data_IF_262759764277
#
_entry.id   IF_262759764277
#
_cell.length_a   1.000
_cell.length_b   1.000
_cell.length_c   1.000
_cell.angle_alpha   90.00
_cell.angle_beta   90.00
_cell.angle_gamma   90.00
#
_symmetry.space_group_name_H-M   'P 1'
#
loop_
_entity.id
_entity.type
_entity.pdbx_description
1 polymer ?
#
# COMPACT_ATOMS: atom_id res chain seq x y z
N UNK A 1 -20.26 -14.88 5.88
CA UNK A 1 -19.05 -14.90 4.98
C UNK A 1 -17.98 -16.01 4.88
N UNK A 2 -17.75 -16.85 3.98
CA UNK A 2 -16.54 -17.54 4.24
C UNK A 2 -15.48 -16.77 4.42
N UNK A 3 -14.49 -17.37 5.31
CA UNK A 3 -12.71 -16.30 5.74
C UNK A 3 -12.05 -16.19 4.50
N UNK A 4 -12.32 -16.77 3.09
CA UNK A 4 -11.51 -17.10 1.99
C UNK A 4 -12.38 -16.04 1.36
N UNK A 5 -13.13 -15.63 1.52
CA UNK A 5 -13.86 -14.65 0.51
C UNK A 5 -13.54 -12.63 1.62
N UNK A 6 -13.41 -13.22 2.75
CA UNK A 6 -13.07 -11.30 3.30
C UNK A 6 -11.75 -11.41 2.94
N UNK A 7 -10.65 -12.77 3.08
CA UNK A 7 -9.27 -12.38 3.05
C UNK A 7 -9.11 -12.41 1.36
N UNK A 8 -10.26 -12.38 0.51
CA UNK A 8 -9.75 -12.04 -0.92
C UNK A 8 -10.14 -10.50 -1.00
N UNK A 9 -11.33 -9.99 -0.48
CA UNK A 9 -11.96 -8.64 -0.12
C UNK A 9 -10.95 -7.46 0.36
N UNK A 10 -10.53 -7.99 1.39
CA UNK A 10 -8.63 -7.25 2.21
C UNK A 10 -7.76 -7.38 1.46
N UNK A 11 -7.55 -8.22 0.43
CA UNK A 11 -6.82 -8.48 -0.64
C UNK A 11 -6.84 -7.38 -1.78
N UNK A 12 -8.00 -7.21 -1.95
CA UNK A 12 -8.05 -6.78 -3.84
C UNK A 12 -8.62 -4.99 -3.02
N UNK A 13 -8.45 -4.88 -2.05
CA UNK A 13 -8.89 -3.30 -1.38
C UNK A 13 -7.27 -2.81 -1.08
N UNK A 14 -6.38 -3.54 -0.35
CA UNK A 14 -5.15 -2.77 -0.19
C UNK A 14 -4.35 -3.01 -1.66
N UNK A 15 -4.60 -3.35 -2.73
CA UNK A 15 -3.67 -3.90 -3.79
C UNK A 15 -4.32 -2.27 -4.51
N UNK A 16 -5.56 -2.03 -4.47
CA UNK A 16 -6.00 -0.71 -4.95
C UNK A 16 -5.71 -0.11 -4.39
N UNK A 17 -5.72 0.73 -2.99
CA UNK A 17 -4.93 1.83 -2.09
C UNK A 17 -3.47 1.55 -2.48
N UNK A 18 -2.76 0.49 -2.53
CA UNK A 18 -1.56 0.92 -2.92
C UNK A 18 -1.39 1.59 -4.20
N UNK A 19 -2.01 0.93 -5.43
CA UNK A 19 -2.33 1.65 -6.77
C UNK A 19 -2.26 3.00 -6.72
N UNK A 20 -3.67 3.37 -5.85
CA UNK A 20 -3.80 4.77 -5.60
C UNK A 20 -2.73 5.77 -5.07
N UNK A 21 -2.35 5.13 -3.71
CA UNK A 21 -0.93 5.48 -3.03
C UNK A 21 0.26 5.88 -4.03
N UNK A 22 0.14 5.33 -5.17
CA UNK A 22 1.83 5.22 -5.78
C UNK A 22 1.67 6.85 -6.37
N UNK A 23 0.19 6.91 -7.27
CA UNK A 23 -0.02 7.93 -8.16
C UNK A 23 -0.21 9.04 -7.48
N UNK A 24 -0.62 9.48 -6.57
CA UNK A 24 -0.92 10.45 -5.47
C UNK A 24 0.23 10.92 -4.79
N UNK A 25 1.21 10.09 -4.79
CA UNK A 25 2.77 10.23 -3.99
C UNK A 25 3.61 10.21 -5.41
N UNK A 26 3.34 10.09 -6.15
CA UNK A 26 4.46 10.60 -7.09
C UNK A 26 3.94 11.67 -7.67
N UNK A 27 2.74 12.42 -8.29
CA UNK A 27 2.42 13.23 -7.85
C UNK A 27 2.45 14.64 -6.90
N UNK A 28 2.52 14.56 -6.12
CA UNK A 28 2.89 14.88 -4.22
C UNK A 28 4.65 15.31 -4.93
N UNK A 29 5.40 14.46 -5.43
CA UNK A 29 6.66 14.57 -4.93
C UNK A 29 7.34 15.64 -6.58
N UNK A 30 6.33 15.13 -7.89
CA UNK A 30 6.48 16.06 -9.02
C UNK A 30 5.96 17.52 -8.60
N UNK A 31 4.81 18.08 -7.87
CA UNK A 31 4.47 19.65 -7.35
C UNK A 31 5.09 20.34 -6.35
N UNK A 32 5.75 18.93 -5.80
CA UNK A 32 6.61 19.98 -4.20
C UNK A 32 8.28 20.37 -4.60
N UNK A 33 8.54 19.45 -5.60
CA UNK A 33 9.55 18.87 -6.26
C UNK A 33 11.00 18.47 -4.90
N UNK A 34 10.56 17.68 -4.30
CA UNK A 34 10.93 16.97 -2.94
C UNK A 34 11.24 15.55 -3.44
N UNK A 35 11.32 14.70 -4.38
CA UNK A 35 12.20 13.55 -4.92
C UNK A 35 13.43 13.34 -3.94
N UNK A 36 14.13 14.05 -4.14
CA UNK A 36 15.74 14.54 -3.09
C UNK A 36 16.00 14.44 -1.50
N UNK A 37 14.71 14.78 -1.19
CA UNK A 37 14.64 15.20 0.46
C UNK A 37 14.23 13.86 0.96
N UNK A 38 14.31 13.32 2.25
CA UNK A 38 14.74 13.07 3.50
C UNK A 38 12.43 12.50 3.28
N UNK A 39 12.66 10.82 2.95
CA UNK A 39 11.00 10.34 3.33
C UNK A 39 10.52 10.39 4.42
N UNK A 40 11.52 10.08 5.62
CA UNK A 40 10.87 10.04 6.82
C UNK A 40 12.05 10.66 8.16
N UNK A 41 12.05 11.42 8.80
CA UNK A 41 12.98 11.92 9.48
C UNK A 41 13.89 11.25 9.90
N UNK A 42 13.95 10.51 10.29
CA UNK A 42 14.92 9.18 10.82
C UNK A 42 15.72 7.93 10.16
N UNK A 43 15.67 8.42 8.84
CA UNK A 43 15.90 7.84 7.65
C UNK A 43 16.82 8.12 6.47
N UNK A 44 17.55 7.76 6.22
CA UNK A 44 18.69 8.33 5.02
C UNK A 44 17.77 7.91 3.53
N UNK A 45 16.43 7.95 3.49
CA UNK A 45 15.67 7.05 2.24
C UNK A 45 15.02 8.80 1.66
N UNK A 46 15.65 9.04 0.76
CA UNK A 46 14.61 10.14 -0.37
C UNK A 46 13.17 9.78 -0.58
N UNK A 47 12.50 10.56 -0.61
CA UNK A 47 11.39 10.60 -1.50
C UNK A 47 11.37 9.16 -2.51
N UNK A 48 12.35 9.80 -3.70
CA UNK A 48 12.34 8.76 -4.29
C UNK A 48 12.57 7.77 -4.55
N UNK A 49 13.81 7.11 -3.64
CA UNK A 49 14.05 5.96 -3.24
C UNK A 49 12.62 4.84 -2.36
N UNK A 50 12.49 6.08 -1.69
CA UNK A 50 10.69 5.05 -0.77
C UNK A 50 9.67 4.74 -1.90
N UNK A 51 9.45 5.74 -3.11
CA UNK A 51 8.71 5.29 -4.14
C UNK A 51 9.32 3.89 -4.98
N UNK A 52 10.11 4.00 -5.09
CA UNK A 52 11.10 2.69 -5.83
C UNK A 52 10.64 1.08 -4.81
N UNK A 53 11.64 1.75 -3.68
CA UNK A 53 10.81 0.41 -2.62
C UNK A 53 9.98 0.23 -2.42
N UNK A 54 8.59 1.36 -2.18
CA UNK A 54 6.95 0.89 -2.62
C UNK A 54 6.79 -0.03 -4.13
N UNK A 55 7.02 0.69 -4.78
CA UNK A 55 6.90 -0.59 -6.45
C UNK A 55 7.42 -2.12 -6.21
N UNK A 56 8.42 -1.96 -5.37
CA UNK A 56 9.55 -3.23 -5.75
C UNK A 56 8.37 -4.31 -4.97
N UNK A 57 7.91 -3.63 -3.67
CA UNK A 57 7.37 -4.29 -2.68
C UNK A 57 5.90 -4.44 -3.14
N UNK A 58 5.19 -3.78 -3.91
CA UNK A 58 4.12 -3.76 -4.64
C UNK A 58 3.63 -5.14 -5.33
N UNK A 59 5.02 -4.93 -5.95
CA UNK A 59 4.96 -6.18 -7.51
C UNK A 59 5.06 -7.56 -6.95
N UNK A 60 6.23 -7.66 -5.62
CA UNK A 60 6.20 -8.93 -5.31
C UNK A 60 4.91 -9.47 -4.42
N UNK A 61 4.08 -8.25 -3.00
CA UNK A 61 3.56 -8.89 -2.63
C UNK A 61 2.18 -9.07 -3.45
N UNK A 62 1.60 -8.00 -4.44
CA UNK A 62 0.28 -7.83 -4.59
C UNK A 62 0.29 -8.00 -6.14
N UNK A 63 1.02 -9.12 -6.76
CA UNK A 63 1.26 -9.51 -7.90
C UNK A 63 -0.05 -10.78 -7.88
N UNK A 64 -0.02 -11.18 -9.49
CA UNK A 64 -1.15 -11.81 -10.10
C UNK A 64 -0.58 -13.33 -9.15
N UNK A 65 0.27 -14.00 -9.22
CA UNK A 65 0.95 -14.68 -8.39
C UNK A 65 0.03 -14.94 -6.92
N UNK A 66 -0.22 -13.69 -6.46
CA UNK A 66 -0.20 -13.85 -4.88
C UNK A 66 -2.03 -13.84 -4.99
N UNK A 67 -1.86 -12.72 -5.95
CA UNK A 67 -3.64 -13.14 -6.40
C UNK A 67 -4.90 -14.13 -6.19
N UNK A 68 -3.79 -15.01 -6.98
CA UNK A 68 -4.54 -16.30 -7.99
C UNK A 68 -4.00 -17.38 -6.70
N UNK A 69 -3.37 -17.32 -6.01
CA UNK A 69 -2.29 -18.01 -4.28
C UNK A 69 -3.71 -17.87 -3.30
N UNK A 70 -3.63 -16.62 -3.25
CA UNK A 70 -4.96 -16.38 -2.10
C UNK A 70 -6.23 -17.22 -2.63
N UNK A 71 -6.88 -16.81 -3.55
CA UNK A 71 -7.87 -17.66 -4.41
C UNK A 71 -8.06 -19.34 -4.26
N UNK A 72 -6.69 -19.65 -4.96
CA UNK A 72 -7.07 -21.23 -4.90
C UNK A 72 -6.03 -22.26 -4.11
N UNK A 73 -5.03 -21.95 -3.35
CA UNK A 73 -4.28 -22.30 -2.54
C UNK A 73 -4.86 -22.59 -1.32
N UNK A 74 -5.42 -23.95 -0.95
CA UNK A 74 -5.23 -24.61 0.27
C UNK A 74 -5.02 -23.69 1.28
N UNK A 75 -5.60 -23.09 2.32
CA UNK A 75 -4.89 -22.29 3.91
C UNK A 75 -5.38 -22.51 4.66
N UNK A 76 -4.77 -22.81 5.85
CA UNK A 76 -5.69 -23.55 7.10
C UNK A 76 -6.37 -22.30 7.53
N UNK A 77 -7.57 -22.61 7.90
CA UNK A 77 -8.53 -21.74 8.52
C UNK A 77 -7.64 -20.54 9.75
N UNK A 78 -6.99 -21.01 10.42
CA UNK A 78 -6.15 -20.44 11.51
C UNK A 78 -5.00 -19.09 10.72
N UNK A 79 -4.77 -19.90 9.51
CA UNK A 79 -3.72 -18.96 8.82
C UNK A 79 -4.23 -17.95 8.02
N UNK A 80 -5.52 -18.21 7.38
CA UNK A 80 -6.63 -17.30 6.70
C UNK A 80 -7.10 -16.13 8.01
N UNK A 81 -7.12 -16.29 9.03
CA UNK A 81 -7.60 -15.17 10.00
C UNK A 81 -5.55 -14.10 10.58
N UNK A 82 -5.31 -14.48 10.68
CA UNK A 82 -3.74 -14.23 10.33
C UNK A 82 -3.62 -13.63 9.35
N UNK A 83 -3.60 -13.72 8.23
CA UNK A 83 -3.74 -13.30 7.13
C UNK A 83 -4.42 -12.05 6.62
N UNK A 84 -5.80 -11.74 7.14
CA UNK A 84 -7.15 -10.79 7.09
C UNK A 84 -6.47 -9.70 8.29
N UNK A 85 -6.02 -10.34 9.34
CA UNK A 85 -4.99 -9.24 10.45
C UNK A 85 -4.21 -8.47 10.18
N UNK A 86 -3.44 -9.18 9.30
CA UNK A 86 -2.54 -8.67 9.06
C UNK A 86 -2.25 -7.78 7.74
N UNK A 87 -3.38 -7.92 6.91
CA UNK A 87 -3.82 -7.04 5.78
C UNK A 87 -4.63 -5.41 6.62
N UNK A 88 -5.41 -6.17 7.33
CA UNK A 88 -5.96 -5.14 8.13
C UNK A 88 -5.13 -4.19 8.30
N UNK A 89 -4.30 -4.39 9.58
CA UNK A 89 -3.24 -3.75 9.85
C UNK A 89 -2.24 -2.82 8.56
N UNK A 90 -2.01 -4.13 7.31
CA UNK A 90 -1.27 -3.07 6.25
C UNK A 90 -2.06 -1.32 6.00
N UNK A 91 -3.40 -1.95 5.69
CA UNK A 91 -4.28 -1.08 5.09
C UNK A 91 -4.16 0.07 6.07
N UNK A 92 -4.66 -0.31 7.23
CA UNK A 92 -4.80 1.51 8.64
C UNK A 92 -3.52 1.98 8.36
N UNK A 93 -2.24 1.34 8.08
CA UNK A 93 -0.44 2.24 8.36
C UNK A 93 -0.61 2.70 6.78
N UNK A 94 -1.11 2.09 5.65
CA UNK A 94 -0.81 3.05 4.33
C UNK A 94 -2.38 4.03 4.17
N UNK A 95 -3.23 3.76 4.91
CA UNK A 95 -4.28 4.64 4.63
C UNK A 95 -4.06 5.82 5.47
N UNK A 96 -3.47 5.83 6.26
CA UNK A 96 -2.82 6.93 7.35
C UNK A 96 -2.20 7.76 6.14
N UNK A 97 -1.20 7.34 6.03
CA UNK A 97 -0.46 8.24 4.97
C UNK A 97 -0.66 8.46 3.71
N UNK A 98 -1.57 7.95 3.17
CA UNK A 98 -2.42 8.29 1.82
C UNK A 98 -3.45 9.61 2.46
N UNK A 99 -4.28 9.29 3.25
CA UNK A 99 -4.38 10.80 3.41
C UNK A 99 -3.95 11.68 4.34
N UNK A 100 -3.05 12.05 4.93
CA UNK A 100 -1.71 13.27 5.04
C UNK A 100 -1.72 13.41 3.72
N UNK A 101 -0.56 12.66 2.53
CA UNK A 101 -0.46 13.19 1.61
C UNK A 101 -1.64 13.75 1.06
N UNK A 102 -2.84 13.16 0.54
CA UNK A 102 -4.03 13.44 0.14
C UNK A 102 -4.22 15.09 0.61
N UNK A 103 -4.46 15.40 2.04
CA UNK A 103 -4.95 16.44 2.15
C UNK A 103 -3.73 17.73 2.10
N UNK A 104 -2.13 17.38 2.10
CA UNK A 104 -0.89 18.63 1.92
C UNK A 104 -1.30 19.01 0.46
N UNK A 105 -1.80 17.58 -0.27
CA UNK A 105 -1.12 18.08 -2.23
C UNK A 105 -3.00 18.97 -2.32
N UNK A 106 -4.08 18.87 -1.56
CA UNK A 106 -5.22 19.89 -1.61
C UNK A 106 -5.02 21.07 -1.52
N UNK A 107 -4.47 21.34 -0.31
CA UNK A 107 -4.14 22.84 0.71
C UNK A 107 -2.54 23.12 -0.68
N UNK A 108 -1.67 22.48 -1.90
CA UNK A 108 -1.24 22.99 -2.70
C UNK A 108 -1.97 23.61 -4.35
N UNK A 109 -3.43 22.66 -4.05
CA UNK A 109 -4.43 23.55 -5.20
C UNK A 109 -5.20 24.90 -4.56
N UNK A 110 -5.21 25.51 -3.62
CA UNK A 110 -5.61 26.54 -2.98
C UNK A 110 -4.83 27.56 -2.93
#
# INVERSE_FOLDING_TARGET
>A
MSNRKELIEKFERNLNLMREFKILYNFFLDKTNTWDKEAFPDSNITNGQYLEILNQVSEKEYSNEQHEAIKNVFIHEDAINDYITNLEIQYKNLKSLFDEIAIKNENFNK
#
